data_IF_112446713995
#
_entry.id   IF_112446713995
#
_cell.length_a   1.000
_cell.length_b   1.000
_cell.length_c   1.000
_cell.angle_alpha   90.00
_cell.angle_beta   90.00
_cell.angle_gamma   90.00
#
_symmetry.space_group_name_H-M   'P 1'
#
loop_
_entity.id
_entity.type
_entity.pdbx_description
1 polymer ?
#
# COMPACT_ATOMS: atom_id res chain seq x y z
N UNK A 1 4.36 -16.02 5.51
CA UNK A 1 3.48 -15.71 6.32
C UNK A 1 2.34 -13.93 6.34
N UNK A 2 1.23 -13.29 6.73
CA UNK A 2 1.06 -12.62 5.92
C UNK A 2 1.07 -12.26 7.73
N UNK A 3 1.71 -10.45 7.14
CA UNK A 3 2.26 -9.52 7.85
C UNK A 3 1.25 -9.24 9.32
N UNK A 4 1.23 -9.56 10.13
CA UNK A 4 0.53 -9.55 11.27
C UNK A 4 0.66 -8.31 12.27
N UNK A 5 -0.16 -6.80 12.70
CA UNK A 5 0.20 -6.41 13.57
C UNK A 5 0.01 -6.29 14.95
N UNK A 6 0.97 -6.40 16.06
CA UNK A 6 1.43 -6.97 16.92
C UNK A 6 1.06 -5.47 18.00
N UNK A 7 0.69 -5.95 18.79
CA UNK A 7 0.21 -5.34 20.10
C UNK A 7 1.57 -5.28 20.58
N UNK A 8 1.79 -4.06 21.85
CA UNK A 8 3.08 -4.39 22.57
C UNK A 8 2.61 -3.44 24.19
N UNK A 9 3.66 -4.54 25.10
CA UNK A 9 3.95 -3.42 26.53
C UNK A 9 5.01 -3.48 26.99
N UNK A 10 5.69 -2.47 27.59
CA UNK A 10 6.83 -2.30 27.30
C UNK A 10 7.10 -2.68 29.30
N UNK A 11 8.09 -3.44 29.18
CA UNK A 11 8.76 -4.50 30.61
C UNK A 11 7.99 -5.25 30.95
N UNK A 12 6.67 -5.79 29.93
CA UNK A 12 5.99 -7.00 30.71
C UNK A 12 6.89 -8.43 31.38
N UNK A 13 7.14 -8.73 32.49
CA UNK A 13 7.12 -10.23 33.10
C UNK A 13 6.10 -10.67 33.93
N UNK A 14 6.38 -11.69 33.81
CA UNK A 14 5.41 -12.76 34.48
C UNK A 14 5.48 -14.08 34.61
N UNK A 15 5.29 -15.01 34.91
CA UNK A 15 5.47 -16.12 34.99
C UNK A 15 4.11 -17.21 34.64
N UNK A 16 4.63 -18.42 33.99
CA UNK A 16 4.00 -19.69 33.79
C UNK A 16 2.64 -19.51 34.99
N UNK A 17 1.41 -19.54 34.66
CA UNK A 17 0.56 -20.10 35.78
C UNK A 17 0.59 -22.03 35.99
N UNK A 18 0.61 -22.27 34.96
CA UNK A 18 0.61 -24.07 35.02
C UNK A 18 1.37 -24.49 33.57
N UNK A 19 2.21 -25.96 33.72
CA UNK A 19 2.55 -26.30 33.42
C UNK A 19 2.45 -26.18 31.59
N UNK A 20 3.58 -25.87 30.55
CA UNK A 20 2.92 -25.60 29.11
C UNK A 20 4.21 -26.68 28.76
N UNK A 21 2.75 -27.84 28.31
CA UNK A 21 3.25 -29.09 27.92
C UNK A 21 3.62 -28.96 26.45
N UNK A 22 4.63 -29.94 25.66
CA UNK A 22 5.11 -29.72 24.36
C UNK A 22 3.66 -29.84 23.39
N UNK A 23 3.70 -29.17 22.52
CA UNK A 23 2.28 -29.38 21.46
C UNK A 23 1.24 -28.93 22.00
N UNK A 24 1.08 -28.16 23.21
CA UNK A 24 -0.24 -26.96 23.91
C UNK A 24 0.01 -25.92 22.90
N UNK A 25 -0.98 -25.54 22.25
CA UNK A 25 -1.46 -24.34 21.32
C UNK A 25 -2.37 -23.30 22.41
N UNK A 26 -2.25 -23.53 23.88
CA UNK A 26 -2.67 -22.53 24.83
C UNK A 26 -1.90 -22.69 26.32
N UNK A 27 -2.01 -21.58 27.01
CA UNK A 27 -1.32 -21.57 28.03
C UNK A 27 -2.22 -20.33 29.27
N UNK A 28 -1.45 -20.50 30.56
CA UNK A 28 -2.21 -19.90 31.76
C UNK A 28 -0.51 -19.16 31.97
N UNK A 29 -1.03 -17.10 32.11
CA UNK A 29 0.18 -16.74 32.62
C UNK A 29 -0.21 -16.60 34.46
N UNK A 30 0.43 -16.12 35.19
CA UNK A 30 0.46 -15.56 36.54
C UNK A 30 -0.34 -14.38 36.44
N UNK A 31 0.16 -13.34 35.50
CA UNK A 31 -0.54 -11.96 35.24
C UNK A 31 -0.57 -11.60 33.89
N UNK A 32 -1.62 -10.87 33.89
CA UNK A 32 -2.09 -10.62 32.38
C UNK A 32 -1.16 -10.07 31.85
N UNK A 33 -1.17 -9.77 30.32
CA UNK A 33 0.04 -9.05 29.89
C UNK A 33 -0.96 -7.54 29.33
N UNK A 34 -0.13 -5.97 29.93
CA UNK A 34 -1.08 -4.85 30.14
C UNK A 34 0.05 -4.17 29.84
N UNK A 35 -1.13 -3.15 28.85
CA UNK A 35 0.21 -1.80 28.89
C UNK A 35 0.17 -0.47 29.91
N UNK A 36 1.23 -0.24 30.08
CA UNK A 36 2.18 0.17 31.13
C UNK A 36 1.68 -0.05 32.57
N UNK A 37 1.10 -1.35 33.05
CA UNK A 37 0.62 -1.94 34.03
C UNK A 37 -0.63 -1.89 34.26
N UNK A 38 -1.57 -1.15 33.33
CA UNK A 38 -3.01 -0.78 33.72
C UNK A 38 -4.12 -1.44 32.89
N UNK A 39 -3.63 -1.10 31.43
CA UNK A 39 -4.95 -2.08 30.54
C UNK A 39 -4.23 -3.09 29.91
N UNK A 40 -5.13 -4.26 29.98
CA UNK A 40 -5.09 -5.50 29.57
C UNK A 40 -4.71 -5.34 27.63
N UNK A 41 -3.73 -5.63 27.13
CA UNK A 41 -3.29 -5.82 26.11
C UNK A 41 -4.27 -6.28 25.00
N UNK A 42 -4.25 -6.35 23.69
CA UNK A 42 -5.26 -7.65 23.19
C UNK A 42 -3.82 -8.31 22.38
N UNK A 43 -4.61 -9.59 21.99
CA UNK A 43 -3.93 -10.05 20.87
C UNK A 43 -3.80 -9.49 19.42
N UNK A 44 -3.32 -9.60 18.50
CA UNK A 44 -1.76 -10.74 18.59
C UNK A 44 -0.56 -9.84 19.15
N UNK A 45 0.56 -10.78 19.71
CA UNK A 45 1.45 -10.24 20.70
C UNK A 45 2.28 -11.51 20.90
N UNK A 46 3.42 -11.00 20.53
CA UNK A 46 4.88 -12.02 20.93
C UNK A 46 5.50 -12.09 22.88
N UNK A 47 5.22 -13.16 23.07
CA UNK A 47 6.07 -13.29 24.29
C UNK A 47 6.96 -14.23 24.58
N UNK A 48 8.21 -14.27 25.03
CA UNK A 48 9.30 -15.31 25.16
C UNK A 48 9.33 -15.69 26.51
N UNK A 49 9.26 -17.03 26.27
CA UNK A 49 9.24 -18.52 27.46
C UNK A 49 10.51 -18.70 27.59
N UNK A 50 10.75 -18.60 28.73
CA UNK A 50 11.84 -19.06 29.79
C UNK A 50 13.58 -18.05 28.83
N UNK A 51 13.07 -16.63 28.71
CA UNK A 51 14.23 -16.36 28.21
C UNK A 51 15.71 -16.08 28.34
N UNK A 52 15.76 -16.65 29.26
CA UNK A 52 17.10 -16.78 30.16
C UNK A 52 17.84 -17.85 30.32
N UNK A 53 17.19 -19.07 29.23
CA UNK A 53 17.52 -20.38 29.20
C UNK A 53 18.20 -20.36 27.58
N UNK A 54 18.87 -20.23 27.74
CA UNK A 54 19.73 -20.67 25.69
C UNK A 54 19.13 -21.59 25.21
N UNK A 55 18.93 -22.88 26.13
CA UNK A 55 17.83 -24.22 25.34
C UNK A 55 16.88 -24.27 25.07
N UNK A 56 15.73 -23.74 26.21
CA UNK A 56 14.58 -23.93 26.21
C UNK A 56 14.21 -22.69 25.62
N UNK A 57 14.75 -21.40 25.52
CA UNK A 57 14.44 -20.46 25.57
C UNK A 57 13.23 -20.51 23.86
N UNK A 58 11.63 -19.88 24.07
CA UNK A 58 10.99 -19.97 23.14
C UNK A 58 10.22 -18.55 23.06
N UNK A 59 9.87 -18.43 21.49
CA UNK A 59 9.33 -17.15 21.10
C UNK A 59 7.93 -17.77 20.67
N UNK A 60 6.42 -17.30 21.29
CA UNK A 60 5.41 -17.60 20.85
C UNK A 60 5.02 -16.23 20.01
N UNK A 61 3.94 -16.70 19.44
CA UNK A 61 2.76 -15.86 18.78
C UNK A 61 1.90 -16.00 19.45
N UNK A 62 1.33 -15.08 20.38
CA UNK A 62 -0.13 -15.58 21.22
C UNK A 62 -1.06 -14.18 19.89
N UNK A 63 -2.10 -15.16 19.52
CA UNK A 63 -3.31 -14.62 18.91
C UNK A 63 -4.72 -14.81 19.24
N UNK A 64 -5.12 -15.28 20.67
CA UNK A 64 -5.75 -14.92 21.15
C UNK A 64 -5.88 -14.91 22.73
N UNK A 65 -5.99 -13.97 23.18
CA UNK A 65 -6.42 -14.15 25.15
C UNK A 65 -7.31 -13.05 25.48
N UNK A 66 -7.60 -13.48 26.89
CA UNK A 66 -8.20 -12.56 27.68
C UNK A 66 -7.92 -12.68 29.01
N UNK A 67 -6.93 -11.57 29.89
CA UNK A 67 -6.53 -11.63 31.07
C UNK A 67 -5.34 -12.66 31.01
N UNK A 68 -5.05 -13.35 32.01
CA UNK A 68 -4.49 -14.46 32.21
C UNK A 68 -3.85 -15.51 31.25
N UNK A 69 -6.08 -15.87 30.51
CA UNK A 69 -5.66 -17.27 29.69
C UNK A 69 -5.21 -16.69 28.04
N UNK A 70 -4.20 -17.29 27.57
CA UNK A 70 -3.83 -17.53 26.10
C UNK A 70 -4.84 -18.63 25.60
N UNK A 71 -5.49 -17.95 24.80
CA UNK A 71 -6.61 -19.58 24.65
C UNK A 71 -6.01 -19.95 22.97
N UNK A 72 -4.54 -19.05 22.09
CA UNK A 72 -4.54 -19.69 20.87
C UNK A 72 -3.12 -19.29 20.85
N UNK A 73 -2.14 -19.49 20.13
CA UNK A 73 -0.85 -19.50 19.97
C UNK A 73 0.20 -20.43 18.94
N UNK A 74 1.11 -19.93 18.45
CA UNK A 74 1.38 -20.22 17.70
C UNK A 74 3.06 -20.49 18.64
N UNK A 75 3.74 -21.90 18.85
CA UNK A 75 4.97 -22.01 19.18
C UNK A 75 5.85 -22.26 18.19
N UNK A 76 7.29 -21.96 19.27
CA UNK A 76 8.37 -21.87 18.02
C UNK A 76 8.35 -20.88 16.99
N UNK A 77 8.02 -19.87 16.76
CA UNK A 77 8.18 -19.30 15.97
C UNK A 77 9.61 -18.77 15.31
N UNK A 78 10.11 -19.02 16.06
CA UNK A 78 11.72 -19.01 15.49
C UNK A 78 12.33 -20.22 14.81
N UNK A 79 11.43 -21.18 14.58
CA UNK A 79 11.95 -22.84 14.06
C UNK A 79 12.53 -23.50 15.11
N UNK A 80 13.13 -23.24 16.74
CA UNK A 80 14.55 -23.80 17.03
C UNK A 80 14.19 -25.10 17.59
N UNK A 81 13.05 -25.48 17.60
CA UNK A 81 12.75 -27.07 18.79
C UNK A 81 11.84 -27.57 17.71
N UNK A 82 11.89 -29.01 18.39
CA UNK A 82 11.12 -30.45 17.27
C UNK A 82 11.36 -31.72 18.16
N UNK A 83 10.63 -31.67 19.05
CA UNK A 83 9.48 -30.63 19.55
C UNK A 83 9.61 -30.11 20.03
N UNK A 84 8.18 -29.04 20.03
CA UNK A 84 8.09 -27.77 20.99
C UNK A 84 8.42 -28.10 22.65
N UNK A 85 9.28 -27.97 23.54
CA UNK A 85 9.89 -27.54 24.58
C UNK A 85 8.61 -27.57 26.14
N UNK A 86 8.84 -29.05 26.66
CA UNK A 86 7.69 -28.07 27.65
C UNK A 86 7.93 -27.25 28.62
N UNK A 87 7.52 -26.34 29.47
CA UNK A 87 7.49 -25.46 30.34
C UNK A 87 7.08 -25.27 31.77
N UNK A 88 7.77 -25.53 32.92
CA UNK A 88 7.03 -25.74 33.85
C UNK A 88 6.65 -24.89 34.46
N UNK A 89 5.70 -24.76 35.15
CA UNK A 89 4.74 -23.82 35.92
C UNK A 89 5.93 -22.85 36.97
N UNK A 90 5.92 -21.39 36.56
CA UNK A 90 6.57 -20.44 37.27
C UNK A 90 7.81 -20.02 36.42
N UNK A 91 7.97 -20.73 35.00
CA UNK A 91 8.95 -20.38 34.38
C UNK A 91 9.03 -18.52 33.39
N UNK A 92 10.01 -18.35 34.10
CA UNK A 92 9.89 -16.86 33.26
C UNK A 92 9.01 -16.60 31.76
N UNK A 93 8.19 -15.53 31.55
CA UNK A 93 7.48 -15.05 30.34
C UNK A 93 7.68 -13.84 30.67
N UNK A 94 8.52 -13.25 29.04
CA UNK A 94 8.82 -11.78 29.29
C UNK A 94 7.86 -11.20 27.56
N UNK A 95 7.53 -9.79 27.66
CA UNK A 95 7.59 -9.66 26.59
C UNK A 95 8.78 -8.70 26.23
N UNK A 96 9.07 -9.18 24.67
CA UNK A 96 10.61 -8.58 24.34
C UNK A 96 10.53 -8.51 23.62
N UNK A 97 11.49 -7.47 22.33
CA UNK A 97 11.92 -7.10 20.55
C UNK A 97 12.06 -8.33 20.23
N UNK A 98 11.47 -9.19 19.66
CA UNK A 98 12.43 -10.25 18.74
C UNK A 98 12.36 -9.69 17.36
N UNK A 99 13.21 -11.01 16.51
CA UNK A 99 13.68 -11.19 15.00
C UNK A 99 12.02 -10.60 14.28
N UNK A 100 11.29 -11.58 14.69
CA UNK A 100 9.71 -12.05 13.94
C UNK A 100 8.83 -10.27 13.93
N UNK A 101 8.89 -9.64 15.07
CA UNK A 101 8.22 -8.52 14.99
C UNK A 101 9.26 -7.87 13.95
N UNK A 102 10.40 -7.69 13.21
CA UNK A 102 11.09 -7.12 12.47
C UNK A 102 10.67 -7.24 11.29
N UNK A 103 10.63 -8.77 11.18
CA UNK A 103 10.22 -9.53 10.09
C UNK A 103 8.97 -9.03 9.39
N UNK A 104 7.71 -9.02 10.20
CA UNK A 104 6.68 -8.42 9.91
C UNK A 104 5.96 -7.12 9.70
N UNK A 105 7.19 -6.14 10.38
CA UNK A 105 7.00 -4.53 9.76
C UNK A 105 7.82 -4.60 8.23
N UNK A 106 9.00 -5.09 8.48
CA UNK A 106 9.58 -5.17 6.88
C UNK A 106 8.56 -6.22 5.87
N UNK A 107 8.03 -7.26 6.03
CA UNK A 107 6.66 -7.70 5.11
C UNK A 107 5.82 -6.65 4.65
N UNK A 108 5.31 -6.19 5.87
CA UNK A 108 4.14 -4.50 5.36
C UNK A 108 4.93 -3.45 4.92
N UNK A 109 5.75 -3.37 4.92
CA UNK A 109 6.77 -1.86 4.03
C UNK A 109 7.26 -2.58 2.84
N UNK A 110 7.38 -3.89 3.01
CA UNK A 110 7.69 -4.30 1.17
C UNK A 110 6.34 -4.37 0.25
N UNK A 111 5.32 -4.64 1.16
CA UNK A 111 3.89 -4.72 0.34
C UNK A 111 3.94 -3.83 -1.09
N UNK A 112 4.46 -2.95 -1.26
CA UNK A 112 4.36 -1.62 -2.17
C UNK A 112 3.25 -1.63 -2.07
N UNK A 113 2.30 -0.57 -2.93
CA UNK A 113 1.15 -0.63 -3.40
C UNK A 113 0.45 -0.90 -5.03
N UNK A 114 -0.47 -0.56 -5.01
CA UNK A 114 -1.14 -1.01 -6.47
C UNK A 114 -1.77 0.49 -7.34
N UNK A 115 -1.63 0.43 -8.33
CA UNK A 115 -1.38 1.68 -9.30
C UNK A 115 -2.75 0.69 -10.80
N UNK A 116 -4.05 1.09 -10.32
CA UNK A 116 -5.30 0.50 -11.07
C UNK A 116 -5.67 1.63 -12.51
N UNK A 117 -5.54 1.71 -13.32
CA UNK A 117 -6.19 2.34 -14.52
C UNK A 117 -7.74 1.73 -14.59
N UNK A 118 -8.54 3.21 -15.46
CA UNK A 118 -9.76 2.59 -15.78
C UNK A 118 -10.13 1.94 -16.55
N UNK A 119 -9.25 0.31 -16.82
CA UNK A 119 -10.04 -0.73 -17.74
C UNK A 119 -9.68 -2.25 -17.07
N UNK A 120 -9.34 -1.47 -15.42
CA UNK A 120 -8.53 -2.28 -14.11
C UNK A 120 -7.79 -3.37 -14.39
N UNK A 121 -6.74 -2.53 -14.89
CA UNK A 121 -4.98 -2.89 -15.26
C UNK A 121 -4.30 -2.93 -14.04
N UNK A 122 -3.99 -3.83 -13.26
CA UNK A 122 -3.41 -3.78 -11.93
C UNK A 122 -1.95 -3.91 -12.42
N UNK A 123 -1.01 -2.67 -11.74
CA UNK A 123 0.16 -2.79 -11.39
C UNK A 123 0.86 -2.57 -10.03
N UNK A 124 1.36 -3.42 -9.22
CA UNK A 124 1.88 -3.82 -7.97
C UNK A 124 3.57 -2.88 -8.28
N UNK A 125 3.49 -1.80 -7.12
CA UNK A 125 4.52 -1.01 -6.93
C UNK A 125 5.11 -1.63 -5.88
N UNK A 126 5.85 -2.73 -6.21
CA UNK A 126 7.17 -3.22 -4.76
C UNK A 126 7.62 -2.30 -4.50
N UNK A 127 7.87 -2.39 -2.56
CA UNK A 127 8.89 -1.53 -1.82
C UNK A 127 9.90 -0.82 -2.66
N UNK A 128 10.47 0.16 -2.35
CA UNK A 128 11.64 0.61 -3.27
C UNK A 128 12.05 0.57 -4.95
N UNK A 129 10.50 0.31 -5.50
CA UNK A 129 10.31 0.65 -6.79
C UNK A 129 10.15 2.62 -7.07
N UNK A 130 10.46 3.00 -8.43
CA UNK A 130 10.14 4.53 -8.71
C UNK A 130 9.02 4.32 -9.76
N UNK A 131 7.99 4.80 -9.64
CA UNK A 131 7.18 5.14 -10.94
C UNK A 131 7.58 6.45 -11.43
N UNK A 132 7.84 6.33 -12.59
CA UNK A 132 8.68 7.41 -14.09
C UNK A 132 7.11 7.43 -14.95
N UNK A 133 6.28 8.65 -14.65
CA UNK A 133 5.81 9.43 -15.69
C UNK A 133 6.53 9.63 -16.85
N UNK A 134 5.89 9.72 -18.35
CA UNK A 134 7.05 9.75 -19.08
C UNK A 134 5.99 10.77 -19.89
N UNK A 135 6.14 11.90 -20.41
CA UNK A 135 6.06 13.17 -21.22
C UNK A 135 5.76 12.69 -22.78
N UNK A 136 4.42 12.44 -23.02
CA UNK A 136 4.29 12.07 -24.94
C UNK A 136 4.37 13.45 -25.15
N UNK A 137 3.90 13.90 -26.64
CA UNK A 137 3.90 14.91 -27.04
C UNK A 137 2.89 15.54 -27.00
N UNK A 138 2.65 16.84 -26.51
CA UNK A 138 1.45 17.88 -26.47
C UNK A 138 1.03 16.96 -24.63
N UNK A 139 1.67 16.47 -24.01
CA UNK A 139 1.33 16.13 -22.88
C UNK A 139 2.46 16.91 -21.58
N UNK A 140 1.94 17.49 -20.65
CA UNK A 140 3.25 18.08 -19.57
C UNK A 140 2.67 17.53 -18.42
N UNK A 141 3.93 17.06 -17.62
CA UNK A 141 3.58 16.62 -16.28
C UNK A 141 4.61 17.04 -15.47
N UNK A 142 3.98 18.11 -14.30
CA UNK A 142 4.30 18.79 -13.49
C UNK A 142 4.63 18.35 -12.22
N UNK A 143 5.66 18.17 -11.02
CA UNK A 143 5.03 18.05 -10.02
C UNK A 143 5.50 19.76 -9.28
N UNK A 144 4.40 20.16 -8.32
CA UNK A 144 4.36 21.42 -8.34
C UNK A 144 4.16 21.98 -7.06
N UNK A 145 4.04 20.61 -6.18
CA UNK A 145 4.68 20.61 -4.53
C UNK A 145 5.94 21.62 -4.26
N UNK A 146 5.81 22.80 -3.85
CA UNK A 146 7.08 23.44 -3.37
C UNK A 146 6.30 23.68 -1.58
N UNK A 147 5.75 23.13 -1.13
CA UNK A 147 5.08 23.37 0.32
C UNK A 147 5.91 22.46 1.11
N UNK A 148 6.40 21.42 0.47
CA UNK A 148 7.04 19.82 1.01
C UNK A 148 6.66 19.30 2.08
N UNK A 149 4.95 19.24 1.67
CA UNK A 149 4.09 18.45 2.96
C UNK A 149 4.00 19.37 4.23
N UNK A 150 3.97 20.50 3.73
CA UNK A 150 3.00 21.64 5.02
C UNK A 150 2.28 21.51 5.17
N UNK A 151 1.45 21.25 3.26
CA UNK A 151 -0.58 21.84 3.85
C UNK A 151 -0.52 20.23 4.25
N UNK A 152 -2.37 20.32 4.08
CA UNK A 152 -2.75 18.71 3.84
C UNK A 152 -2.92 17.70 2.95
N UNK A 153 -2.19 18.06 2.07
CA UNK A 153 -2.34 17.85 0.56
C UNK A 153 -0.58 17.64 -0.06
N UNK A 154 0.26 16.97 0.32
CA UNK A 154 1.90 17.05 0.68
C UNK A 154 2.28 16.87 -1.32
N UNK A 155 1.56 16.40 -2.10
CA UNK A 155 2.82 16.32 -3.45
C UNK A 155 1.50 16.27 -4.60
N UNK A 156 1.31 17.28 -5.14
CA UNK A 156 0.55 17.77 -6.56
C UNK A 156 1.17 17.22 -7.83
N UNK A 157 0.43 17.27 -8.51
CA UNK A 157 1.03 16.19 -9.89
C UNK A 157 -0.56 16.82 -10.73
N UNK A 158 0.45 18.01 -11.57
CA UNK A 158 -0.45 18.61 -12.95
C UNK A 158 -0.57 17.54 -14.21
N UNK A 159 -1.82 17.61 -15.04
CA UNK A 159 -1.21 17.28 -16.04
C UNK A 159 -1.64 17.75 -16.94
N UNK A 160 -1.15 18.69 -17.90
CA UNK A 160 -1.70 19.80 -18.81
C UNK A 160 -1.26 19.06 -20.45
N UNK A 161 -2.48 19.97 -21.35
CA UNK A 161 -2.15 19.56 -22.63
C UNK A 161 -0.77 21.02 -23.02
N UNK A 162 0.15 20.31 -23.57
CA UNK A 162 0.90 21.48 -24.03
C UNK A 162 1.42 21.38 -25.42
N UNK A 163 0.30 22.59 -26.16
CA UNK A 163 0.20 22.44 -27.18
C UNK A 163 1.14 23.20 -28.31
N UNK A 164 1.85 23.87 -27.31
CA UNK A 164 3.56 24.35 -27.51
C UNK A 164 4.19 23.34 -28.03
N UNK A 165 4.20 22.22 -27.11
CA UNK A 165 5.30 21.00 -27.12
C UNK A 165 4.60 19.64 -28.20
N UNK A 166 3.34 20.52 -28.61
CA UNK A 166 2.80 19.27 -29.68
C UNK A 166 3.62 19.38 -31.15
N UNK A 167 4.00 18.56 -32.01
CA UNK A 167 4.82 18.53 -32.96
C UNK A 167 4.06 19.27 -34.21
N UNK A 168 4.84 20.01 -34.72
CA UNK A 168 4.55 21.14 -35.98
C UNK A 168 4.23 20.19 -36.66
N UNK A 169 2.68 20.70 -37.20
CA UNK A 169 2.40 20.16 -37.94
C UNK A 169 1.89 21.16 -39.48
N UNK A 170 3.15 22.39 -39.95
CA UNK A 170 2.54 23.04 -40.85
C UNK A 170 3.01 22.77 -42.14
N UNK A 171 3.72 21.59 -41.92
CA UNK A 171 4.04 20.99 -43.31
C UNK A 171 3.39 19.27 -44.04
N UNK A 172 2.24 19.12 -42.80
CA UNK A 172 1.43 18.22 -42.98
C UNK A 172 0.07 18.64 -44.38
N UNK A 173 -0.43 17.85 -44.91
CA UNK A 173 -1.70 18.14 -45.75
C UNK A 173 -2.84 17.51 -45.24
N UNK A 174 -3.68 18.44 -44.45
CA UNK A 174 -4.99 18.00 -43.41
C UNK A 174 -5.97 16.88 -45.08
N UNK A 175 -6.75 15.97 -43.86
CA UNK A 175 -7.28 15.20 -44.57
C UNK A 175 -8.24 15.16 -44.17
N UNK A 176 -9.43 16.00 -44.85
CA UNK A 176 -11.16 16.57 -43.92
C UNK A 176 -12.12 15.25 -43.74
N UNK A 177 -11.08 14.14 -44.56
CA UNK A 177 -12.16 13.09 -43.88
C UNK A 177 -11.77 12.85 -42.71
N UNK A 178 -10.77 12.15 -42.68
CA UNK A 178 -10.11 11.28 -41.75
C UNK A 178 -9.09 12.01 -40.92
N UNK A 179 -8.69 12.86 -40.96
CA UNK A 179 -8.17 14.10 -39.66
C UNK A 179 -8.97 15.07 -38.49
N UNK A 180 -8.84 14.83 -37.60
CA UNK A 180 -9.67 14.78 -36.49
C UNK A 180 -9.50 16.13 -35.73
N UNK A 181 -10.41 16.94 -34.84
CA UNK A 181 -9.77 18.38 -34.31
C UNK A 181 -10.35 18.05 -32.90
N UNK A 182 -10.24 17.85 -32.12
CA UNK A 182 -10.64 17.77 -30.76
C UNK A 182 -11.34 19.16 -30.35
N UNK A 183 -12.76 19.30 -30.22
CA UNK A 183 -13.89 20.42 -29.74
C UNK A 183 -14.32 20.33 -28.22
N UNK A 184 -14.84 21.55 -27.40
CA UNK A 184 -15.04 21.22 -26.29
C UNK A 184 -16.70 21.40 -27.04
N UNK A 185 -17.53 20.95 -27.40
CA UNK A 185 -19.34 20.81 -27.11
C UNK A 185 -19.72 21.94 -26.03
N UNK A 186 -19.79 22.95 -26.38
CA UNK A 186 -20.48 24.15 -25.22
C UNK A 186 -21.82 23.27 -24.66
N UNK A 187 -22.68 22.82 -25.77
CA UNK A 187 -24.15 22.38 -25.67
C UNK A 187 -24.15 21.12 -24.01
N UNK A 188 -23.04 19.81 -24.44
CA UNK A 188 -22.68 19.19 -23.16
C UNK A 188 -21.69 19.41 -21.99
N UNK A 189 -21.09 20.69 -22.36
CA UNK A 189 -19.05 20.91 -21.92
C UNK A 189 -18.23 19.34 -21.98
N UNK A 190 -18.87 18.49 -23.32
CA UNK A 190 -17.60 17.33 -23.39
C UNK A 190 -17.11 17.39 -24.27
N UNK A 191 -15.63 17.44 -24.75
CA UNK A 191 -14.43 17.39 -25.48
C UNK A 191 -15.19 16.07 -26.04
N UNK A 192 -15.29 16.65 -27.99
CA UNK A 192 -15.55 15.67 -28.99
C UNK A 192 -14.40 15.49 -29.83
N UNK A 193 -14.22 14.93 -30.91
CA UNK A 193 -13.23 14.66 -31.83
C UNK A 193 -14.83 14.67 -33.06
N UNK A 194 -14.20 15.39 -33.87
CA UNK A 194 -14.87 15.72 -35.20
C UNK A 194 -13.93 15.62 -36.41
N UNK A 195 -14.39 15.63 -37.25
CA UNK A 195 -13.68 15.44 -38.77
C UNK A 195 -13.52 16.69 -38.95
N UNK A 196 -11.94 16.79 -39.84
CA UNK A 196 -11.60 18.17 -40.01
C UNK A 196 -12.55 19.20 -41.04
N UNK A 197 -13.22 18.22 -42.07
CA UNK A 197 -14.53 18.66 -42.86
C UNK A 197 -15.61 19.53 -41.96
N UNK A 198 -15.92 19.08 -40.89
CA UNK A 198 -17.06 19.86 -39.81
C UNK A 198 -16.79 21.31 -39.22
N UNK A 199 -15.64 21.36 -39.49
CA UNK A 199 -15.11 22.46 -39.42
C UNK A 199 -14.72 23.38 -40.50
N UNK A 200 -14.53 22.83 -41.83
CA UNK A 200 -14.37 23.91 -42.21
C UNK A 200 -15.61 24.32 -42.97
N UNK A 201 -15.53 25.96 -43.45
CA UNK A 201 -17.23 26.57 -43.94
C UNK A 201 -17.25 25.90 -45.25
N UNK A 202 -18.13 25.83 -45.38
CA UNK A 202 -18.64 25.46 -46.59
C UNK A 202 -18.26 26.07 -47.63
N UNK A 203 -18.02 25.52 -48.29
CA UNK A 203 -17.18 26.56 -49.96
C UNK A 203 -18.43 27.30 -50.75
N UNK A 204 -18.96 28.50 -50.35
CA UNK A 204 -20.25 29.15 -51.15
C UNK A 204 -19.20 29.45 -52.32
N UNK A 205 -19.67 28.75 -53.23
CA UNK A 205 -19.60 28.80 -54.92
C UNK A 205 -20.63 29.74 -55.33
N UNK A 206 -20.07 31.08 -55.27
CA UNK A 206 -21.31 32.12 -55.07
C UNK A 206 -21.24 31.74 -56.54
N UNK A 207 -22.46 31.64 -57.48
CA UNK A 207 -23.21 31.77 -58.66
C UNK A 207 -22.49 32.24 -60.00
N UNK A 208 -22.44 33.65 -59.08
CA UNK A 208 -21.56 35.06 -60.02
C UNK A 208 -20.64 34.39 -60.74
N UNK A 209 -19.54 33.80 -60.33
CA UNK A 209 -18.47 33.36 -61.55
C UNK A 209 -18.49 32.52 -62.69
N UNK A 210 -19.47 31.69 -63.13
CA UNK A 210 -19.65 31.29 -64.04
C UNK A 210 -20.32 32.44 -65.03
N UNK A 211 -20.55 33.84 -65.12
CA UNK A 211 -21.17 34.55 -65.99
C UNK A 211 -19.74 35.69 -66.71
N UNK A 212 -18.97 35.14 -67.25
CA UNK A 212 -18.08 35.90 -68.07
C UNK A 212 -16.69 35.28 -68.66
N UNK A 213 -17.42 34.75 -70.44
CA UNK A 213 -17.01 34.45 -71.17
C UNK A 213 -17.39 34.95 -72.45
#
# INVERSE_FOLDING_TARGET
MTAQEVTFSNFYESTLGAILASGSTSMTLSAAPTSNGTSNIAAPYYLVIDPDNATNREVVLVTSSSGTTVSAMTRDVEGRHSPDPTHVSGTTVRMAVVKEMFEDVHDRIDTGFVLEDGDTTEVNIASGKEIKFVEGAAIDINWTDVTDGTDADPYDMTFSVDIAGATDGTSITVDLNNDKVLLLDATDSVIKKVNAVQIAPPVEVHPFLVMGG
#
